data_IF_778474930603
#
_entry.id   IF_778474930603
#
_cell.length_a   1.000
_cell.length_b   1.000
_cell.length_c   1.000
_cell.angle_alpha   90.00
_cell.angle_beta   90.00
_cell.angle_gamma   90.00
#
_symmetry.space_group_name_H-M   'P 1'
#
loop_
_entity.id
_entity.type
_entity.pdbx_description
1 polymer ?
#
# COMPACT_ATOMS: atom_id res chain seq x y z
N UNK A 1 -11.76 -14.83 11.69
CA UNK A 1 -12.28 -13.23 11.22
C UNK A 1 -11.19 -12.61 10.58
N UNK A 2 -11.01 -12.08 9.09
CA UNK A 2 -9.94 -11.68 8.85
C UNK A 2 -9.94 -9.90 9.54
N UNK A 3 -8.77 -9.98 9.37
CA UNK A 3 -8.74 -8.72 10.17
C UNK A 3 -8.20 -7.98 8.92
N UNK A 4 -9.51 -6.83 9.55
CA UNK A 4 -9.26 -5.87 8.62
C UNK A 4 -9.20 -4.19 9.68
N UNK A 5 -9.21 -3.26 9.26
CA UNK A 5 -9.25 -1.66 9.90
C UNK A 5 -10.58 -0.99 8.71
N UNK A 6 -11.69 -0.44 9.68
CA UNK A 6 -12.64 -0.04 9.18
C UNK A 6 -13.14 1.32 9.53
N UNK A 7 -13.39 2.41 8.85
CA UNK A 7 -13.79 3.65 9.16
C UNK A 7 -14.10 4.63 8.21
N UNK A 8 -14.95 5.35 8.23
CA UNK A 8 -15.01 6.85 7.54
C UNK A 8 -15.27 7.80 7.09
N UNK A 9 -15.09 9.02 6.14
CA UNK A 9 -14.03 9.81 6.22
C UNK A 9 -14.83 10.85 5.30
N UNK A 10 -14.81 11.73 6.10
CA UNK A 10 -15.16 12.75 4.94
C UNK A 10 -14.35 13.11 3.69
N UNK A 11 -14.57 13.48 2.88
CA UNK A 11 -14.41 13.40 1.08
C UNK A 11 -13.03 14.77 1.64
N UNK A 12 -11.71 14.22 0.85
CA UNK A 12 -10.62 14.98 1.17
C UNK A 12 -11.09 16.23 -0.43
N UNK A 13 -9.87 17.41 -0.31
CA UNK A 13 -9.76 17.97 -1.20
C UNK A 13 -8.99 17.07 -2.57
N UNK A 14 -9.32 17.28 -3.58
CA UNK A 14 -9.25 16.92 -4.72
C UNK A 14 -7.07 16.60 -4.92
N UNK A 15 -6.64 16.09 -5.66
CA UNK A 15 -4.84 16.14 -6.29
C UNK A 15 -5.16 17.80 -6.30
N UNK A 16 -5.91 18.10 -7.11
CA UNK A 16 -5.82 19.13 -7.94
C UNK A 16 -5.55 20.31 -7.05
N UNK A 17 -6.21 20.29 -6.17
CA UNK A 17 -6.47 21.31 -4.68
C UNK A 17 -5.81 21.05 -3.58
N UNK A 18 -5.27 19.83 -3.59
CA UNK A 18 -4.15 19.02 -2.40
C UNK A 18 -2.75 20.44 -2.44
N UNK A 19 -2.41 20.27 -3.59
CA UNK A 19 -1.41 21.05 -3.72
C UNK A 19 -0.72 22.66 -4.26
N UNK A 20 -0.53 23.63 -3.71
CA UNK A 20 -0.17 24.83 -4.51
C UNK A 20 1.41 25.15 -4.46
N UNK A 21 1.82 25.89 -4.90
CA UNK A 21 2.78 26.02 -5.91
C UNK A 21 3.53 27.33 -5.59
N UNK A 22 4.53 28.08 -4.91
CA UNK A 22 5.18 28.97 -5.06
C UNK A 22 6.70 29.27 -5.78
N UNK A 23 6.89 30.41 -5.53
CA UNK A 23 8.41 30.13 -6.56
C UNK A 23 9.28 30.83 -5.20
N UNK A 24 10.22 30.01 -5.29
CA UNK A 24 11.76 30.00 -4.37
C UNK A 24 12.55 30.50 -4.75
N UNK A 25 13.92 31.56 -4.79
CA UNK A 25 15.53 31.74 -4.76
C UNK A 25 16.12 30.91 -4.07
N UNK A 26 16.64 29.63 -5.21
CA UNK A 26 17.21 28.92 -4.61
C UNK A 26 18.80 29.08 -5.45
N UNK A 27 19.61 29.38 -4.60
CA UNK A 27 21.25 29.54 -5.39
C UNK A 27 20.51 30.55 -6.52
N UNK A 28 20.54 31.67 -6.41
CA UNK A 28 19.69 32.85 -7.23
C UNK A 28 19.19 32.12 -8.42
N UNK A 29 18.52 31.00 -8.68
CA UNK A 29 17.95 30.34 -9.52
C UNK A 29 16.39 30.46 -9.10
N UNK A 30 15.12 31.19 -10.08
CA UNK A 30 13.68 30.70 -8.98
C UNK A 30 13.49 29.42 -9.71
N UNK A 31 12.76 28.42 -8.63
CA UNK A 31 12.41 26.99 -8.42
C UNK A 31 11.14 27.39 -7.74
N UNK A 32 10.13 26.01 -8.72
CA UNK A 32 8.87 25.82 -7.98
C UNK A 32 8.79 25.18 -6.99
N UNK A 33 8.16 25.79 -5.83
CA UNK A 33 8.19 24.57 -4.35
C UNK A 33 6.90 23.98 -4.52
N UNK A 34 6.22 23.35 -4.26
CA UNK A 34 5.04 22.75 -3.75
C UNK A 34 4.98 22.82 -2.32
N UNK A 35 3.49 22.85 -2.21
CA UNK A 35 3.41 22.59 -0.18
C UNK A 35 2.14 22.19 -0.62
N UNK A 36 1.24 21.42 0.52
CA UNK A 36 -0.08 21.00 0.72
C UNK A 36 -0.58 22.50 1.22
N UNK A 37 -2.33 22.41 0.88
CA UNK A 37 -2.87 23.40 1.14
C UNK A 37 -3.04 23.43 2.35
N UNK A 38 -4.23 24.79 3.08
CA UNK A 38 -4.58 25.22 4.14
C UNK A 38 -5.78 23.61 4.24
N UNK A 39 -6.45 23.35 3.47
CA UNK A 39 -7.83 22.94 3.12
C UNK A 39 -7.04 21.07 3.34
N UNK A 40 -6.45 21.26 2.63
CA UNK A 40 -5.44 19.74 2.52
C UNK A 40 -5.16 19.36 4.10
N UNK A 41 -4.23 20.57 4.77
CA UNK A 41 -3.40 19.88 6.60
C UNK A 41 -5.00 20.03 7.52
N UNK A 42 -5.83 20.27 7.13
CA UNK A 42 -6.69 20.77 8.05
C UNK A 42 -7.45 19.15 7.91
N UNK A 43 -7.69 18.72 6.72
CA UNK A 43 -8.23 17.22 6.42
C UNK A 43 -7.16 16.34 7.60
N UNK A 44 -6.04 16.37 6.59
CA UNK A 44 -4.81 15.19 7.32
C UNK A 44 -4.82 15.51 8.96
N UNK A 45 -4.82 16.87 9.24
CA UNK A 45 -5.17 16.83 10.78
C UNK A 45 -6.25 16.04 11.68
N UNK A 46 -7.21 16.01 10.99
CA UNK A 46 -8.48 15.33 11.26
C UNK A 46 -8.50 14.23 10.94
N UNK A 47 -8.02 13.42 10.04
CA UNK A 47 -8.02 11.89 9.43
C UNK A 47 -7.00 11.49 10.38
N UNK A 48 -6.32 12.20 10.80
CA UNK A 48 -4.84 11.80 11.99
C UNK A 48 -5.45 10.93 13.23
N UNK A 49 -6.08 12.25 13.62
CA UNK A 49 -6.53 11.77 15.01
C UNK A 49 -7.99 11.00 14.48
N UNK A 50 -8.38 10.86 13.77
CA UNK A 50 -9.69 9.41 13.85
C UNK A 50 -8.82 8.43 13.37
N UNK A 51 -7.61 7.89 12.55
CA UNK A 51 -7.16 6.86 12.36
C UNK A 51 -6.65 6.70 13.78
N UNK A 52 -6.02 7.05 14.60
CA UNK A 52 -5.32 6.67 15.99
C UNK A 52 -6.62 6.40 17.04
N UNK A 53 -7.67 7.22 16.95
CA UNK A 53 -8.87 6.20 17.60
C UNK A 53 -9.22 4.73 17.16
N UNK A 54 -9.36 4.72 15.69
CA UNK A 54 -10.15 3.48 14.75
C UNK A 54 -9.44 2.14 14.83
N UNK A 55 -7.49 2.62 15.04
CA UNK A 55 -6.71 1.77 15.05
C UNK A 55 -6.45 1.49 16.45
N UNK A 56 -6.87 1.78 17.98
CA UNK A 56 -6.88 1.62 19.02
C UNK A 56 -8.22 0.76 19.34
N UNK A 57 -9.45 1.63 18.74
CA UNK A 57 -10.42 0.59 19.21
C UNK A 57 -10.87 -0.72 18.43
N UNK A 58 -10.21 -0.97 16.97
CA UNK A 58 -10.20 -2.03 16.51
C UNK A 58 -8.95 -2.97 16.97
N UNK A 59 -8.32 -2.43 17.31
CA UNK A 59 -7.06 -3.27 18.04
C UNK A 59 -6.50 -3.78 16.59
N UNK A 60 -5.82 -2.47 15.90
CA UNK A 60 -5.19 -2.91 14.53
C UNK A 60 -3.89 -3.00 14.70
N UNK A 61 -2.90 -4.33 14.29
CA UNK A 61 -1.09 -4.18 14.48
C UNK A 61 -1.39 -4.56 12.90
N UNK A 62 -0.40 -3.26 12.28
CA UNK A 62 0.45 -3.11 11.39
C UNK A 62 1.90 -4.22 10.80
N UNK A 63 2.04 -4.69 9.93
CA UNK A 63 3.11 -5.55 9.64
C UNK A 63 4.48 -4.94 9.61
N UNK A 64 5.50 -5.05 10.65
CA UNK A 64 6.58 -5.01 10.25
C UNK A 64 7.60 -5.09 8.82
N UNK A 65 6.92 -6.01 7.97
CA UNK A 65 6.92 -6.32 7.00
C UNK A 65 7.29 -4.99 5.78
N UNK A 66 8.01 -4.45 5.23
CA UNK A 66 8.45 -3.87 3.88
C UNK A 66 7.23 -3.82 2.98
N UNK A 67 7.54 -5.37 2.55
CA UNK A 67 6.85 -6.09 1.12
C UNK A 67 5.29 -6.26 2.14
N UNK A 68 4.90 -6.18 3.02
CA UNK A 68 3.77 -6.51 2.90
C UNK A 68 2.83 -5.21 2.55
N UNK A 69 1.86 -5.32 1.42
CA UNK A 69 0.83 -4.61 0.98
C UNK A 69 -0.53 -4.98 1.64
N UNK A 70 -1.35 -3.73 1.65
CA UNK A 70 -2.83 -3.64 1.81
C UNK A 70 -3.59 -2.97 0.76
N UNK A 71 -5.15 -3.31 1.08
CA UNK A 71 -5.73 -3.48 0.30
C UNK A 71 -6.68 -2.05 0.94
N UNK A 72 -7.08 -1.29 0.16
CA UNK A 72 -7.86 0.29 1.07
C UNK A 72 -8.83 -0.09 -0.22
N UNK A 73 -9.87 -0.70 0.22
CA UNK A 73 -11.80 -0.65 -0.46
C UNK A 73 -12.05 0.37 0.18
N UNK A 74 -12.44 1.08 -0.68
CA UNK A 74 -13.66 2.86 -0.47
C UNK A 74 -14.50 2.01 -1.58
N UNK A 75 -15.85 2.95 -0.87
CA UNK A 75 -16.80 3.02 -1.79
C UNK A 75 -17.54 4.85 -1.06
N UNK A 76 -17.31 5.37 -2.73
CA UNK A 76 -17.70 6.84 -2.60
C UNK A 76 -19.21 7.26 -2.55
N UNK A 77 -19.31 8.17 -1.48
CA UNK A 77 -20.86 8.87 -1.65
C UNK A 77 -20.06 10.29 -1.89
N UNK A 78 -20.74 10.86 -3.46
CA UNK A 78 -20.00 11.90 -3.95
C UNK A 78 -21.24 12.88 -3.92
N UNK A 79 -21.23 14.39 -3.64
CA UNK A 79 -22.31 15.30 -3.71
C UNK A 79 -22.58 15.45 -5.08
N UNK A 80 -21.64 15.22 -6.22
CA UNK A 80 -22.64 15.43 -7.51
C UNK A 80 -21.59 13.99 -8.60
N UNK A 81 -22.11 14.15 -9.83
CA UNK A 81 -21.61 13.13 -10.66
C UNK A 81 -20.87 13.39 -11.56
N UNK A 82 -19.56 14.52 -11.09
CA UNK A 82 -18.64 14.95 -12.15
C UNK A 82 -17.73 14.95 -11.24
N UNK A 83 -17.58 14.04 -9.97
CA UNK A 83 -16.24 14.03 -9.25
C UNK A 83 -15.65 12.65 -9.70
N UNK A 84 -14.43 12.67 -10.06
CA UNK A 84 -13.62 11.68 -9.75
C UNK A 84 -12.79 10.66 -8.67
N UNK A 85 -12.91 9.72 -8.56
CA UNK A 85 -12.82 8.64 -7.42
C UNK A 85 -11.31 9.01 -7.40
N UNK A 86 -10.50 8.71 -8.08
CA UNK A 86 -9.27 8.85 -8.33
C UNK A 86 -8.42 10.14 -7.87
N UNK A 87 -8.74 11.22 -7.99
CA UNK A 87 -8.57 12.85 -7.29
C UNK A 87 -8.27 12.53 -5.95
N UNK A 88 -9.10 11.85 -4.95
CA UNK A 88 -9.38 12.24 -4.02
C UNK A 88 -8.53 11.10 -2.56
N UNK A 89 -7.66 9.76 -3.32
CA UNK A 89 -6.62 8.94 -2.77
C UNK A 89 -5.69 9.77 -2.51
N UNK A 90 -4.86 10.53 -2.77
CA UNK A 90 -3.65 11.04 -2.25
C UNK A 90 -3.27 11.69 -0.85
N UNK A 91 -4.23 12.63 -0.72
CA UNK A 91 -4.14 13.53 0.53
C UNK A 91 -4.31 12.51 1.65
N UNK A 92 -5.98 11.55 1.35
CA UNK A 92 -5.68 10.41 2.24
C UNK A 92 -5.08 9.26 2.38
N UNK A 93 -4.65 8.89 1.64
CA UNK A 93 -3.26 8.07 1.81
C UNK A 93 -2.12 8.90 2.32
N UNK A 94 -1.40 9.65 2.14
CA UNK A 94 -0.69 10.87 3.07
C UNK A 94 -0.82 11.37 4.33
N UNK A 95 -2.04 11.33 4.79
CA UNK A 95 -2.85 11.29 5.89
C UNK A 95 -2.71 10.11 6.70
N UNK A 96 -2.90 8.64 6.02
CA UNK A 96 -2.32 7.83 6.69
C UNK A 96 -0.97 7.32 6.91
N UNK A 97 -0.74 7.39 5.86
CA UNK A 97 0.77 7.29 6.25
C UNK A 97 1.36 8.11 6.84
N UNK A 98 1.45 9.41 7.42
CA UNK A 98 1.79 10.05 7.90
C UNK A 98 1.72 10.04 9.97
N UNK A 99 0.50 8.75 9.82
CA UNK A 99 0.41 8.47 10.76
C UNK A 99 1.27 6.98 11.42
N UNK A 100 1.79 6.56 10.07
CA UNK A 100 2.78 5.33 10.79
C UNK A 100 1.80 4.41 11.81
N UNK A 101 0.74 3.95 11.48
CA UNK A 101 0.00 3.11 12.37
C UNK A 101 -0.83 2.19 11.85
N UNK A 102 -1.10 1.95 10.74
CA UNK A 102 -1.84 1.11 9.22
C UNK A 102 -0.51 0.54 8.50
N UNK A 103 0.52 1.08 7.85
CA UNK A 103 1.43 1.03 7.20
C UNK A 103 2.47 1.62 7.46
N UNK A 104 3.56 1.20 6.94
CA UNK A 104 4.79 1.79 7.09
C UNK A 104 5.32 2.86 5.70
N UNK A 105 4.65 3.04 4.42
CA UNK A 105 4.46 3.82 3.78
C UNK A 105 3.98 3.43 2.45
N UNK A 106 3.55 4.71 2.08
CA UNK A 106 2.42 4.45 0.98
C UNK A 106 3.16 3.59 -0.66
N UNK A 107 3.86 3.38 -0.70
CA UNK A 107 4.43 2.15 -1.80
C UNK A 107 3.49 0.81 -1.26
N UNK A 108 3.13 0.84 -0.17
CA UNK A 108 2.41 -0.90 0.65
C UNK A 108 0.37 -0.56 0.18
N UNK A 109 0.50 0.54 -0.28
CA UNK A 109 -1.10 0.87 -0.42
C UNK A 109 -1.42 -0.16 -1.38
N UNK A 110 -2.51 -0.79 -1.88
CA UNK A 110 -3.08 -0.59 -3.25
C UNK A 110 -5.02 -0.27 -3.09
N UNK A 111 -4.90 1.29 -4.02
CA UNK A 111 -6.30 1.70 -3.49
C UNK A 111 -7.33 0.69 -4.54
N UNK A 112 -8.65 0.63 -3.79
CA UNK A 112 -9.47 -0.21 -4.67
C UNK A 112 -10.69 0.73 -4.71
N UNK A 113 -11.35 1.05 -5.88
CA UNK A 113 -12.66 1.71 -5.68
C UNK A 113 -13.52 0.65 -6.13
N UNK A 114 -14.78 0.52 -4.61
CA UNK A 114 -15.73 -0.59 -4.59
C UNK A 114 -16.77 -0.05 -5.08
N UNK A 115 -17.30 0.96 -5.07
CA UNK A 115 -18.51 1.73 -5.72
C UNK A 115 -18.63 3.22 -5.93
N UNK A 116 -19.04 3.26 -6.21
CA UNK A 116 -19.38 5.09 -6.46
C UNK A 116 -20.97 5.14 -6.34
N UNK A 117 -21.45 5.99 -5.59
CA UNK A 117 -22.52 6.71 -5.14
C UNK A 117 -22.91 8.19 -4.84
N UNK A 118 -23.85 8.41 -5.47
CA UNK A 118 -24.33 10.38 -4.73
C UNK A 118 -25.17 10.26 -4.11
N UNK A 119 -24.23 11.32 -2.57
CA UNK A 119 -25.19 11.64 -1.46
C UNK A 119 -25.05 12.91 -1.56
N UNK A 120 -26.04 14.14 -1.64
CA UNK A 120 -25.60 15.39 -1.34
C UNK A 120 -26.11 15.79 -0.46
N UNK A 121 -26.23 15.23 0.42
CA UNK A 121 -26.34 15.41 1.98
C UNK A 121 -25.43 15.12 2.90
N UNK A 122 -25.13 13.84 2.77
CA UNK A 122 -23.89 13.46 3.55
C UNK A 122 -22.87 12.44 2.80
N UNK A 123 -22.09 13.79 2.17
CA UNK A 123 -20.95 13.13 0.76
C UNK A 123 -19.66 12.38 2.14
N UNK A 124 -19.84 11.33 2.05
CA UNK A 124 -18.34 10.78 2.83
C UNK A 124 -17.52 9.40 1.82
N UNK A 125 -16.53 8.84 2.44
CA UNK A 125 -16.14 7.91 1.82
C UNK A 125 -16.55 6.45 3.00
N UNK A 126 -16.24 5.08 2.46
CA UNK A 126 -16.16 4.02 3.71
C UNK A 126 -15.10 3.07 3.13
N UNK A 127 -14.63 2.84 4.27
CA UNK A 127 -12.99 2.52 3.71
C UNK A 127 -12.50 1.40 4.75
N UNK A 128 -12.60 0.42 3.98
CA UNK A 128 -11.94 -0.91 4.09
C UNK A 128 -10.36 -1.41 4.15
N UNK A 129 -9.68 -1.31 5.12
CA UNK A 129 -8.14 -1.74 5.38
C UNK A 129 -7.81 -3.15 5.26
N UNK A 130 -7.32 -4.10 4.15
CA UNK A 130 -7.03 -5.27 4.84
C UNK A 130 -5.43 -5.81 4.79
N UNK A 131 -4.52 -6.62 5.14
CA UNK A 131 -3.76 -7.39 4.19
C UNK A 131 -3.93 -7.69 3.25
N UNK A 132 -2.98 -7.66 2.24
CA UNK A 132 -2.74 -8.50 0.91
C UNK A 132 -2.96 -9.90 0.86
N UNK A 133 -3.62 -11.00 0.51
CA UNK A 133 -2.96 -12.73 0.41
C UNK A 133 -1.89 -12.40 -0.18
N UNK A 134 -1.57 -12.33 -1.40
CA UNK A 134 -0.03 -12.42 -1.70
C UNK A 134 0.87 -11.91 -1.02
N UNK A 135 2.29 -12.87 -1.44
CA UNK A 135 3.47 -12.65 -0.92
C UNK A 135 4.80 -12.62 -2.02
N UNK A 136 4.68 -11.14 -2.36
CA UNK A 136 6.20 -11.06 -3.18
C UNK A 136 5.48 -11.49 -4.52
N UNK A 137 6.03 -12.26 -5.28
CA UNK A 137 4.96 -12.78 -6.83
C UNK A 137 4.16 -14.13 -6.70
N UNK A 138 4.05 -14.79 -5.61
CA UNK A 138 3.19 -15.91 -4.79
C UNK A 138 2.07 -15.18 -4.59
N UNK A 139 0.83 -16.05 -5.06
CA UNK A 139 -0.63 -15.72 -4.90
C UNK A 139 -0.89 -15.40 -3.79
N UNK A 140 -0.64 -16.43 -2.61
CA UNK A 140 -0.58 -17.05 -1.55
C UNK A 140 0.01 -17.24 -0.89
N UNK A 141 -0.13 -17.30 0.63
CA UNK A 141 0.94 -17.68 1.47
C UNK A 141 1.56 -19.38 1.53
N UNK A 142 0.58 -20.12 1.02
CA UNK A 142 0.54 -21.77 0.97
C UNK A 142 2.12 -21.66 -0.59
N UNK A 143 1.31 -20.95 -1.53
CA UNK A 143 2.66 -21.13 -2.77
C UNK A 143 3.64 -20.82 -2.28
N UNK A 144 3.88 -19.50 -1.61
CA UNK A 144 5.19 -19.23 -0.84
C UNK A 144 5.97 -20.14 -0.03
N UNK A 145 5.37 -20.47 1.01
CA UNK A 145 5.84 -21.53 1.65
C UNK A 145 6.60 -22.78 0.54
N UNK A 146 5.45 -23.51 -0.53
CA UNK A 146 5.87 -24.73 -1.10
C UNK A 146 7.59 -24.09 -1.91
N UNK A 147 7.28 -23.17 -2.51
CA UNK A 147 8.65 -22.49 -3.01
C UNK A 147 9.62 -22.08 -1.90
N UNK A 148 9.90 -21.89 -0.87
CA UNK A 148 11.15 -21.56 0.23
C UNK A 148 11.31 -22.98 0.74
N UNK A 149 10.22 -23.86 0.97
CA UNK A 149 10.95 -25.21 1.18
C UNK A 149 11.68 -26.33 -0.11
N UNK A 150 10.85 -25.76 -1.02
CA UNK A 150 12.03 -26.36 -2.42
C UNK A 150 13.28 -25.60 -2.41
N UNK A 151 12.93 -24.18 -2.02
CA UNK A 151 14.26 -23.84 -2.36
C UNK A 151 15.51 -23.70 -1.14
N UNK A 152 14.97 -24.24 0.36
CA UNK A 152 16.04 -25.14 1.22
C UNK A 152 17.13 -26.33 0.52
N UNK A 153 16.32 -27.02 -0.25
CA UNK A 153 17.02 -28.06 -0.76
C UNK A 153 18.15 -27.62 -1.80
N UNK A 154 18.24 -26.33 -2.11
CA UNK A 154 18.52 -26.07 -3.13
C UNK A 154 20.15 -25.57 -3.29
N UNK A 155 21.25 -25.73 -3.97
CA UNK A 155 22.61 -25.30 -3.51
C UNK A 155 22.72 -23.86 -3.64
N UNK A 156 22.05 -22.96 -4.40
CA UNK A 156 22.08 -21.80 -3.71
C UNK A 156 21.83 -21.15 -2.99
N UNK A 157 20.63 -21.86 -2.03
CA UNK A 157 19.94 -21.21 -1.19
C UNK A 157 21.30 -20.55 -0.02
N UNK A 158 22.33 -21.72 0.39
CA UNK A 158 23.03 -21.42 1.35
C UNK A 158 24.44 -20.01 0.89
N UNK A 159 24.34 -19.71 -0.10
CA UNK A 159 24.67 -18.59 -0.90
C UNK A 159 24.02 -17.15 -0.81
N UNK A 160 22.79 -17.42 -0.21
CA UNK A 160 21.77 -15.80 -0.62
C UNK A 160 21.45 -15.71 -1.93
N UNK A 161 20.29 -16.78 -2.30
CA UNK A 161 19.89 -16.87 -3.46
C UNK A 161 19.19 -15.66 -4.01
N UNK A 162 20.04 -14.54 -4.51
CA UNK A 162 19.41 -13.74 -5.39
C UNK A 162 17.87 -13.84 -5.76
N UNK A 163 17.89 -14.84 -6.12
CA UNK A 163 16.66 -15.10 -7.44
C UNK A 163 15.07 -15.08 -5.97
N UNK A 164 15.54 -15.96 -5.63
CA UNK A 164 14.89 -16.22 -3.97
C UNK A 164 14.30 -14.79 -3.31
N UNK A 165 15.01 -14.07 -3.53
CA UNK A 165 15.37 -12.74 -2.33
C UNK A 165 14.83 -11.78 -3.19
N UNK A 166 14.76 -11.52 -4.32
CA UNK A 166 13.97 -10.82 -5.85
C UNK A 166 12.65 -11.47 -5.92
N UNK A 167 12.36 -12.78 -5.78
CA UNK A 167 10.93 -13.02 -5.51
C UNK A 167 10.01 -12.61 -4.84
N UNK A 168 10.45 -12.59 -3.58
CA UNK A 168 10.24 -12.50 -2.29
C UNK A 168 9.55 -10.76 -2.09
N UNK A 169 10.74 -10.24 -2.81
CA UNK A 169 10.39 -9.01 -3.14
C UNK A 169 9.10 -8.50 -3.83
N UNK A 170 8.89 -9.27 -4.68
CA UNK A 170 7.76 -9.11 -5.71
C UNK A 170 8.24 -8.72 -7.44
N UNK A 171 9.53 -8.99 -7.00
CA UNK A 171 10.31 -8.90 -8.78
C UNK A 171 10.18 -10.06 -9.31
N UNK A 172 9.70 -9.82 -10.91
CA UNK A 172 9.11 -10.90 -11.81
C UNK A 172 10.73 -11.03 -12.33
N UNK A 173 10.97 -11.95 -12.71
CA UNK A 173 12.42 -12.30 -13.37
C UNK A 173 11.85 -13.40 -14.49
N UNK A 174 13.11 -13.37 -15.49
CA UNK A 174 12.92 -14.81 -16.11
C UNK A 174 13.65 -16.30 -15.63
N UNK A 175 14.21 -16.00 -14.75
CA UNK A 175 14.38 -17.22 -13.67
C UNK A 175 13.30 -18.02 -13.34
N UNK A 176 12.11 -17.65 -13.37
CA UNK A 176 11.21 -18.17 -13.15
C UNK A 176 9.63 -18.20 -13.95
N UNK A 177 9.03 -19.31 -14.19
CA UNK A 177 7.95 -19.09 -15.07
C UNK A 177 7.10 -20.12 -14.34
N UNK A 178 5.78 -19.79 -14.05
CA UNK A 178 4.79 -20.64 -13.69
C UNK A 178 4.94 -21.11 -11.84
N UNK A 179 6.22 -20.17 -11.05
CA UNK A 179 6.11 -20.10 -9.87
C UNK A 179 7.10 -21.22 -9.93
N UNK A 180 7.87 -21.84 -10.41
CA UNK A 180 9.31 -22.97 -10.44
C UNK A 180 10.53 -21.92 -10.89
N UNK A 181 11.21 -21.78 -10.34
CA UNK A 181 12.71 -21.66 -10.46
C UNK A 181 13.70 -22.77 -11.43
N UNK A 182 14.32 -21.88 -12.29
CA UNK A 182 14.80 -22.61 -13.26
C UNK A 182 16.09 -22.99 -13.03
N UNK A 183 16.54 -22.39 -12.57
CA UNK A 183 18.01 -22.01 -11.75
C UNK A 183 18.11 -23.36 -10.74
N UNK A 184 17.11 -23.71 -10.36
CA UNK A 184 17.14 -24.68 -9.15
C UNK A 184 18.19 -25.79 -9.67
N UNK A 185 18.60 -26.19 -8.33
CA UNK A 185 19.87 -27.64 -8.34
C UNK A 185 20.12 -28.38 -6.61
N UNK A 186 19.25 -29.27 -6.88
CA UNK A 186 19.11 -29.71 -5.71
C UNK A 186 20.77 -30.00 -5.32
N UNK A 187 20.69 -29.97 -3.82
CA UNK A 187 22.00 -30.88 -3.37
C UNK A 187 22.10 -32.13 -2.77
N UNK A 188 22.06 -32.74 -3.60
CA UNK A 188 22.91 -34.24 -3.76
C UNK A 188 23.98 -34.43 -3.29
N UNK A 189 23.95 -35.51 -2.28
CA UNK A 189 25.03 -36.04 -1.74
C UNK A 189 26.14 -36.67 -2.78
N UNK A 190 26.95 -35.68 -3.78
CA UNK A 190 27.97 -36.63 -4.30
C UNK A 190 28.73 -37.92 -3.42
N UNK A 191 27.78 -39.02 -3.26
CA UNK A 191 28.55 -40.12 -3.09
C UNK A 191 29.82 -40.33 -3.85
N UNK A 192 31.06 -39.56 -3.74
CA UNK A 192 32.20 -40.18 -4.21
C UNK A 192 33.20 -40.76 -3.04
#
# INVERSE_FOLDING_TARGET
MEEKLVFTSPIPPSVNHYLAYRTIIKNGKPMAMSYKTKEAKDYQKNIIELIKKEVEKQRWVKSDNKFQHYYMDVVFYFPRVDMDANNYFKCLADAITDTELVWIDDTQLCERVMGIYYDNKNPRMEIEIKPVNYKGIFPNQNTYEEFVCKCETCKRYKRNCSILTKSIEGRITEDIENLECQKYKSIEKEDK
#
